data_IF_831650114966
#
_entry.id   IF_831650114966
#
_cell.length_a   1.000
_cell.length_b   1.000
_cell.length_c   1.000
_cell.angle_alpha   90.00
_cell.angle_beta   90.00
_cell.angle_gamma   90.00
#
_symmetry.space_group_name_H-M   'P 1'
#
loop_
_entity.id
_entity.type
_entity.pdbx_description
1 polymer ?
#
# COMPACT_ATOMS: atom_id res chain seq x y z
N UNK A 1 14.68 68.66 59.81
CA UNK A 1 15.79 69.09 59.84
C UNK A 1 16.92 68.59 59.39
N UNK A 2 17.71 68.33 58.09
CA UNK A 2 18.53 68.09 57.80
C UNK A 2 18.20 66.59 56.48
N UNK A 3 18.08 66.44 55.58
CA UNK A 3 19.30 66.47 54.70
C UNK A 3 20.15 65.28 54.53
N UNK A 4 20.71 64.29 53.46
CA UNK A 4 20.82 64.56 51.83
C UNK A 4 21.04 63.07 51.56
N UNK A 5 20.80 63.53 49.86
CA UNK A 5 21.97 62.25 49.46
C UNK A 5 21.20 60.96 48.48
N UNK A 6 20.62 61.26 47.04
CA UNK A 6 20.72 60.62 45.98
C UNK A 6 21.44 59.42 45.69
N UNK A 7 20.56 57.95 45.29
CA UNK A 7 21.06 57.64 44.04
C UNK A 7 19.71 56.46 43.56
N UNK A 8 19.73 56.44 42.10
CA UNK A 8 18.41 56.02 41.36
C UNK A 8 19.41 54.51 41.86
N UNK A 9 18.49 53.84 41.75
CA UNK A 9 19.29 52.39 41.61
C UNK A 9 17.77 51.07 41.84
N UNK A 10 17.79 50.40 40.83
CA UNK A 10 16.90 49.08 40.41
C UNK A 10 16.17 48.56 42.07
N UNK A 11 14.85 48.62 42.05
CA UNK A 11 14.20 47.33 42.60
C UNK A 11 13.68 46.50 41.58
N UNK A 12 14.04 45.65 41.24
CA UNK A 12 14.18 44.32 40.27
C UNK A 12 12.40 43.63 40.59
N UNK A 13 12.10 43.81 39.36
CA UNK A 13 11.04 43.22 39.38
C UNK A 13 11.63 41.80 38.56
N UNK A 14 12.00 40.90 39.38
CA UNK A 14 12.10 39.17 38.72
C UNK A 14 11.04 38.68 38.80
N UNK A 15 10.26 39.04 37.14
CA UNK A 15 9.57 37.73 37.08
C UNK A 15 9.95 37.35 36.16
N UNK A 16 10.84 35.88 36.54
CA UNK A 16 11.86 34.92 35.64
C UNK A 16 11.35 35.05 34.18
N UNK A 17 11.91 35.05 33.34
CA UNK A 17 11.51 34.93 31.87
C UNK A 17 10.94 33.83 31.27
N UNK A 18 10.86 32.69 32.57
CA UNK A 18 9.74 31.39 31.92
C UNK A 18 7.99 31.96 32.39
N UNK A 19 8.00 33.33 32.81
CA UNK A 19 6.26 33.31 32.98
C UNK A 19 6.00 34.40 32.04
N UNK A 20 6.62 35.07 31.46
CA UNK A 20 5.79 35.91 30.19
C UNK A 20 6.42 35.22 28.75
N UNK A 21 7.64 33.89 28.84
CA UNK A 21 7.39 33.28 28.15
C UNK A 21 5.87 32.34 27.65
N UNK A 22 5.39 32.11 29.03
CA UNK A 22 4.11 31.05 28.89
C UNK A 22 2.90 31.97 28.25
N UNK A 23 2.87 33.29 29.12
CA UNK A 23 1.49 33.97 28.43
C UNK A 23 1.50 34.63 27.02
N UNK A 24 3.09 34.63 26.10
CA UNK A 24 2.80 34.65 25.15
C UNK A 24 2.54 33.19 24.26
N UNK A 25 2.72 32.60 24.53
CA UNK A 25 2.86 31.21 24.02
C UNK A 25 1.05 30.98 23.86
N UNK A 26 0.44 31.22 25.22
CA UNK A 26 -0.94 30.74 25.08
C UNK A 26 -1.80 32.02 24.37
N UNK A 27 -1.48 33.38 23.93
CA UNK A 27 -1.59 33.62 22.96
C UNK A 27 -1.17 33.82 21.20
N UNK A 28 -0.41 32.61 21.48
CA UNK A 28 -0.02 32.84 19.86
C UNK A 28 -0.56 31.13 19.41
N UNK A 29 -0.89 30.22 20.23
CA UNK A 29 -1.85 29.14 20.21
C UNK A 29 -3.34 29.27 19.16
N UNK A 30 -3.90 30.03 19.35
CA UNK A 30 -5.28 30.27 18.71
C UNK A 30 -5.47 30.92 17.22
N UNK A 31 -4.13 30.91 17.02
CA UNK A 31 -4.22 31.46 15.44
C UNK A 31 -3.28 30.55 14.75
N UNK A 32 -3.87 29.43 14.06
CA UNK A 32 -3.53 28.42 13.55
C UNK A 32 -3.91 27.40 13.43
N UNK A 33 -5.25 27.40 13.02
CA UNK A 33 -6.27 26.11 13.50
C UNK A 33 -6.59 26.24 11.71
N UNK A 34 -6.01 25.81 11.32
CA UNK A 34 -6.69 25.30 9.55
C UNK A 34 -7.66 24.17 9.57
N UNK A 35 -9.00 24.95 9.31
CA UNK A 35 -10.02 23.97 9.54
C UNK A 35 -10.33 22.91 8.99
N UNK A 36 -10.28 21.82 9.20
CA UNK A 36 -10.59 20.67 8.68
C UNK A 36 -12.36 20.10 8.69
N UNK A 37 -12.21 19.73 7.48
CA UNK A 37 -13.79 20.15 6.72
C UNK A 37 -14.66 19.19 6.18
N UNK A 38 -16.05 18.28 6.20
CA UNK A 38 -16.49 16.68 5.99
C UNK A 38 -17.10 16.58 4.80
N UNK A 39 -17.53 14.70 5.26
CA UNK A 39 -17.90 14.52 4.01
C UNK A 39 -19.59 13.50 4.45
N UNK A 40 -20.27 13.57 4.15
CA UNK A 40 -21.66 12.45 4.46
C UNK A 40 -21.51 11.21 3.50
N UNK A 41 -21.60 10.35 4.57
CA UNK A 41 -21.99 8.43 3.81
C UNK A 41 -22.80 7.48 4.48
N UNK A 42 -23.15 6.70 3.64
CA UNK A 42 -23.96 5.80 3.91
C UNK A 42 -23.08 4.13 3.83
N UNK A 43 -22.79 4.28 5.52
CA UNK A 43 -21.97 3.64 6.00
C UNK A 43 -22.15 1.84 5.77
N UNK A 44 -23.65 1.80 5.99
CA UNK A 44 -24.17 0.41 5.71
C UNK A 44 -23.83 -0.29 4.33
N UNK A 45 -23.39 1.02 3.11
CA UNK A 45 -23.80 0.26 1.33
C UNK A 45 -22.00 0.31 0.96
N UNK A 46 -20.91 0.62 2.42
CA UNK A 46 -19.81 0.44 1.97
C UNK A 46 -19.27 -0.98 1.23
N UNK A 47 -18.31 -0.86 0.04
CA UNK A 47 -18.11 -2.41 -0.24
C UNK A 47 -17.04 -3.25 0.44
N UNK A 48 -17.47 -4.32 1.11
CA UNK A 48 -16.55 -5.07 1.78
C UNK A 48 -15.49 -5.45 1.34
N UNK A 49 -15.13 -5.35 -0.06
CA UNK A 49 -13.39 -5.35 -0.47
C UNK A 49 -13.88 -4.11 -0.97
N UNK A 50 -12.33 -3.73 -0.56
CA UNK A 50 -11.58 -2.67 -1.50
C UNK A 50 -11.19 -2.45 -2.84
N UNK A 51 -11.41 -4.09 -3.65
CA UNK A 51 -11.42 -4.15 -4.87
C UNK A 51 -12.62 -4.08 -5.79
N UNK A 52 -13.44 -2.79 -5.80
CA UNK A 52 -14.32 -2.89 -6.90
C UNK A 52 -14.02 -3.06 -8.50
N UNK A 53 -14.60 -4.18 -8.63
CA UNK A 53 -14.95 -4.55 -10.32
C UNK A 53 -15.84 -3.38 -10.92
N UNK A 54 -15.40 -2.73 -11.85
CA UNK A 54 -15.92 -1.73 -12.69
C UNK A 54 -15.86 -2.52 -14.26
N UNK A 55 -16.91 -2.05 -15.04
CA UNK A 55 -17.13 -2.65 -16.55
C UNK A 55 -17.60 -1.25 -17.04
N UNK A 56 -17.68 -1.57 -18.86
CA UNK A 56 -18.51 -0.61 -19.89
C UNK A 56 -19.51 -1.05 -20.54
N UNK A 57 -21.16 -1.12 -20.03
CA UNK A 57 -21.95 -1.74 -21.28
C UNK A 57 -22.33 -1.48 -22.36
N UNK A 58 -21.20 -0.46 -23.03
CA UNK A 58 -20.71 0.20 -24.21
C UNK A 58 -22.54 1.39 -24.29
N UNK A 59 -21.76 2.25 -25.10
CA UNK A 59 -21.07 2.59 -26.37
C UNK A 59 -20.01 3.99 -25.39
N UNK A 60 -19.03 4.40 -26.32
CA UNK A 60 -18.20 5.45 -26.17
C UNK A 60 -16.79 5.54 -26.62
N UNK A 61 -16.56 6.67 -26.85
CA UNK A 61 -14.92 6.54 -27.28
C UNK A 61 -13.58 6.42 -26.29
N UNK A 62 -12.85 5.62 -26.67
CA UNK A 62 -11.37 5.35 -25.72
C UNK A 62 -10.81 6.21 -25.01
N UNK A 63 -10.61 7.36 -25.40
CA UNK A 63 -10.34 8.77 -24.61
C UNK A 63 -10.67 8.86 -23.92
N UNK A 64 -11.93 9.68 -23.68
CA UNK A 64 -12.95 9.35 -22.37
C UNK A 64 -13.15 8.55 -21.29
N UNK A 65 -13.19 7.14 -21.76
CA UNK A 65 -12.80 5.95 -20.78
C UNK A 65 -11.91 6.52 -20.16
N UNK A 66 -10.47 6.55 -20.96
CA UNK A 66 -8.75 6.88 -19.96
C UNK A 66 -9.00 8.48 -19.23
N UNK A 67 -9.77 9.42 -19.65
CA UNK A 67 -9.90 10.65 -19.00
C UNK A 67 -10.85 10.19 -17.38
N UNK A 68 -11.69 8.85 -17.73
CA UNK A 68 -12.59 8.63 -16.33
C UNK A 68 -11.76 7.83 -15.38
N UNK A 69 -11.28 6.66 -16.37
CA UNK A 69 -10.09 5.73 -15.60
C UNK A 69 -8.73 6.74 -14.86
N UNK A 70 -8.45 7.75 -15.61
CA UNK A 70 -7.01 8.68 -14.54
C UNK A 70 -7.82 9.47 -13.80
N UNK A 71 -9.00 10.44 -13.78
CA UNK A 71 -9.32 11.00 -12.74
C UNK A 71 -9.82 10.33 -11.66
N UNK A 72 -10.56 9.16 -11.33
CA UNK A 72 -10.49 8.24 -10.35
C UNK A 72 -9.23 7.77 -9.05
N UNK A 73 -8.01 7.25 -10.50
CA UNK A 73 -6.86 7.32 -10.29
C UNK A 73 -6.16 8.19 -9.43
N UNK A 74 -6.21 9.47 -10.08
CA UNK A 74 -5.29 10.44 -9.53
C UNK A 74 -6.36 10.91 -8.38
N UNK A 75 -7.41 10.42 -7.91
CA UNK A 75 -8.25 10.84 -6.95
C UNK A 75 -8.64 10.10 -5.80
N UNK A 76 -9.40 9.14 -6.17
CA UNK A 76 -9.76 8.22 -4.84
C UNK A 76 -9.33 7.01 -4.55
N UNK A 77 -8.49 6.59 -5.67
CA UNK A 77 -7.47 5.70 -5.56
C UNK A 77 -5.80 6.18 -4.77
N UNK A 78 -5.83 7.40 -5.37
CA UNK A 78 -4.15 7.61 -4.89
C UNK A 78 -4.59 8.18 -3.18
N UNK A 79 -6.26 8.63 -2.93
CA UNK A 79 -6.16 9.35 -1.48
C UNK A 79 -6.82 7.99 -0.77
N UNK A 80 -6.93 6.55 -0.92
CA UNK A 80 -7.65 5.72 -0.07
C UNK A 80 -7.53 4.49 -0.97
N UNK A 81 -7.42 3.28 -0.04
CA UNK A 81 -6.96 2.09 -0.16
C UNK A 81 -8.24 0.84 -1.31
N UNK A 82 -9.08 1.85 -1.83
CA UNK A 82 -9.76 1.28 -2.79
C UNK A 82 -9.21 1.53 -3.95
N UNK A 83 -9.78 0.49 -4.96
CA UNK A 83 -9.11 0.25 -6.06
C UNK A 83 -9.95 -0.42 -7.35
N UNK A 84 -10.96 0.25 -8.25
CA UNK A 84 -11.46 0.13 -9.18
C UNK A 84 -10.39 -0.63 -10.27
N UNK A 85 -10.94 -2.17 -10.67
CA UNK A 85 -10.38 -3.16 -11.27
C UNK A 85 -11.54 -3.32 -12.20
N UNK A 86 -10.84 -4.01 -13.41
CA UNK A 86 -12.10 -4.67 -14.59
C UNK A 86 -12.53 -3.33 -15.67
N UNK A 87 -11.63 -2.44 -16.01
CA UNK A 87 -12.18 -1.43 -17.39
C UNK A 87 -12.80 -2.10 -18.28
N UNK A 88 -12.51 -3.35 -18.80
CA UNK A 88 -13.36 -3.69 -19.94
C UNK A 88 -15.01 -3.68 -19.85
N UNK A 89 -15.44 -4.56 -21.13
CA UNK A 89 -17.12 -4.46 -21.61
C UNK A 89 -17.55 -5.18 -20.59
N UNK A 90 -18.51 -4.77 -19.97
CA UNK A 90 -19.47 -5.74 -18.85
C UNK A 90 -19.91 -7.27 -19.65
N UNK A 91 -19.82 -8.32 -19.49
CA UNK A 91 -20.67 -9.32 -19.74
C UNK A 91 -21.84 -9.78 -19.06
N UNK A 92 -22.63 -10.37 -19.58
CA UNK A 92 -23.71 -10.91 -18.78
C UNK A 92 -23.54 -11.04 -17.77
N UNK A 93 -24.76 -10.32 -16.50
CA UNK A 93 -24.76 -11.01 -14.94
C UNK A 93 -23.14 -10.29 -14.33
N UNK A 94 -22.57 -9.52 -15.21
CA UNK A 94 -21.22 -8.70 -14.38
C UNK A 94 -21.27 -8.45 -13.13
N UNK A 95 -20.42 -8.09 -12.50
CA UNK A 95 -20.56 -8.00 -11.09
C UNK A 95 -19.78 -6.69 -10.63
N UNK A 96 -20.01 -6.16 -9.68
CA UNK A 96 -19.25 -4.63 -9.29
C UNK A 96 -20.09 -3.23 -10.29
N UNK A 97 -19.42 -2.40 -10.61
CA UNK A 97 -20.08 -1.02 -10.75
C UNK A 97 -19.81 -1.02 -12.29
N UNK A 98 -21.54 -1.10 -12.84
CA UNK A 98 -21.49 -1.37 -14.47
C UNK A 98 -21.55 0.17 -15.10
N UNK A 99 -20.98 0.92 -15.85
CA UNK A 99 -21.39 2.14 -16.00
C UNK A 99 -21.83 2.09 -17.76
N UNK A 100 -22.62 2.25 -18.21
CA UNK A 100 -23.52 3.23 -18.94
C UNK A 100 -23.13 5.08 -19.70
N UNK A 101 -22.75 5.08 -21.37
CA UNK A 101 -22.41 6.39 -21.42
C UNK A 101 -23.88 6.16 -22.12
N UNK A 102 -24.50 8.02 -22.25
CA UNK A 102 -25.83 8.20 -22.37
C UNK A 102 -25.76 9.64 -22.45
N UNK A 103 -26.33 10.49 -23.56
CA UNK A 103 -26.59 11.72 -23.18
C UNK A 103 -27.72 12.54 -22.38
N UNK A 104 -27.26 12.02 -21.11
CA UNK A 104 -28.29 12.23 -20.13
C UNK A 104 -27.47 13.07 -19.05
N UNK A 105 -28.22 13.54 -18.00
CA UNK A 105 -27.33 13.59 -17.07
C UNK A 105 -26.79 12.89 -15.91
N UNK A 106 -25.81 13.02 -15.95
CA UNK A 106 -24.87 12.08 -15.36
C UNK A 106 -25.87 11.58 -13.98
N UNK A 107 -25.41 10.01 -13.20
CA UNK A 107 -25.98 9.63 -11.83
C UNK A 107 -25.83 8.39 -11.40
N UNK A 108 -25.70 7.92 -10.20
CA UNK A 108 -25.85 6.51 -9.79
C UNK A 108 -27.33 5.78 -9.08
N UNK A 109 -27.40 4.85 -9.64
CA UNK A 109 -28.62 4.42 -9.44
C UNK A 109 -28.82 4.16 -7.78
N UNK A 110 -27.68 4.34 -6.88
CA UNK A 110 -27.42 3.76 -5.56
C UNK A 110 -25.67 4.29 -5.38
N UNK A 111 -25.90 3.84 -3.69
CA UNK A 111 -24.75 4.30 -2.93
C UNK A 111 -23.55 3.02 -2.87
N UNK A 112 -22.72 3.13 -2.80
CA UNK A 112 -21.61 2.11 -2.70
C UNK A 112 -22.14 0.47 -3.50
N UNK A 113 -21.89 -0.50 -3.07
CA UNK A 113 -22.36 -1.94 -2.93
C UNK A 113 -23.84 -2.25 -3.46
N UNK A 114 -24.59 -1.23 -3.18
CA UNK A 114 -25.78 -1.22 -3.68
C UNK A 114 -26.09 -1.23 -5.69
N UNK A 115 -24.88 -0.76 -5.78
CA UNK A 115 -24.82 -0.45 -7.59
C UNK A 115 -23.69 -2.31 -7.88
N UNK A 116 -23.88 -3.15 -6.89
CA UNK A 116 -23.04 -4.60 -7.11
C UNK A 116 -24.50 -4.99 -8.40
N UNK A 117 -23.93 -5.16 -9.77
CA UNK A 117 -24.19 -5.84 -10.81
C UNK A 117 -25.55 -4.83 -11.13
N UNK A 118 -25.75 -3.72 -10.91
CA UNK A 118 -27.06 -3.29 -11.07
C UNK A 118 -27.03 -2.90 -12.99
N UNK A 119 -27.71 -2.95 -13.79
CA UNK A 119 -27.74 -2.19 -15.12
C UNK A 119 -27.72 -1.00 -15.20
N UNK A 120 -27.00 -0.55 -15.92
CA UNK A 120 -26.72 1.18 -15.99
C UNK A 120 -26.70 1.65 -14.52
N UNK A 121 -25.90 0.94 -13.21
CA UNK A 121 -25.77 1.06 -12.12
C UNK A 121 -25.08 2.82 -12.59
N UNK A 122 -24.55 3.37 -12.91
CA UNK A 122 -24.11 4.31 -13.32
C UNK A 122 -24.14 5.04 -14.68
N UNK A 123 -24.64 6.04 -14.93
CA UNK A 123 -24.54 6.70 -16.12
C UNK A 123 -23.69 7.97 -16.12
N UNK A 124 -22.65 7.82 -17.09
CA UNK A 124 -22.01 8.65 -17.14
C UNK A 124 -21.97 9.66 -18.75
N UNK A 125 -21.88 10.72 -19.04
CA UNK A 125 -22.46 11.98 -20.58
C UNK A 125 -20.96 11.76 -20.86
N UNK A 126 -20.34 11.85 -22.36
CA UNK A 126 -19.54 12.17 -22.94
C UNK A 126 -19.59 13.24 -23.77
N UNK A 127 -20.76 13.10 -24.36
CA UNK A 127 -21.24 14.38 -25.32
C UNK A 127 -22.02 15.50 -25.27
N UNK A 128 -22.29 16.08 -23.98
CA UNK A 128 -23.55 16.78 -23.22
C UNK A 128 -24.47 17.75 -24.03
N UNK A 129 -24.82 16.80 -25.49
CA UNK A 129 -25.72 17.37 -25.94
C UNK A 129 -27.00 18.27 -25.93
N UNK A 130 -27.72 17.30 -24.79
CA UNK A 130 -28.45 17.54 -24.56
C UNK A 130 -28.94 18.46 -22.99
N UNK A 131 -27.75 18.53 -22.31
CA UNK A 131 -27.45 18.68 -20.69
C UNK A 131 -26.72 19.88 -20.70
N UNK A 132 -25.81 20.14 -21.20
CA UNK A 132 -24.32 21.63 -21.29
C UNK A 132 -24.03 21.94 -21.99
N UNK A 133 -24.00 23.26 -22.76
CA UNK A 133 -23.12 23.83 -23.43
C UNK A 133 -21.99 23.83 -23.06
N UNK A 134 -21.47 24.48 -21.89
CA UNK A 134 -20.72 24.68 -21.39
C UNK A 134 -19.90 23.36 -21.06
N UNK A 135 -20.05 22.28 -21.18
CA UNK A 135 -19.60 20.83 -21.16
C UNK A 135 -19.55 20.41 -22.42
N UNK A 136 -19.76 20.92 -23.84
CA UNK A 136 -19.71 20.67 -24.70
C UNK A 136 -18.39 21.38 -25.28
N UNK A 137 -17.72 22.70 -24.60
CA UNK A 137 -16.84 23.50 -25.14
C UNK A 137 -15.93 22.39 -24.13
N UNK A 138 -15.75 22.32 -23.06
CA UNK A 138 -14.62 21.63 -21.83
C UNK A 138 -15.16 20.15 -21.64
N UNK A 139 -14.68 19.54 -22.55
CA UNK A 139 -15.15 18.24 -22.53
C UNK A 139 -14.68 17.37 -21.44
N UNK A 140 -13.81 17.68 -21.41
CA UNK A 140 -12.35 16.64 -21.17
C UNK A 140 -12.80 17.05 -19.35
N UNK A 141 -11.99 18.38 -18.94
CA UNK A 141 -12.36 18.79 -17.52
C UNK A 141 -14.23 18.60 -16.52
N UNK A 142 -14.99 18.53 -17.93
CA UNK A 142 -16.43 17.61 -17.28
C UNK A 142 -16.22 16.23 -16.95
N UNK A 143 -15.92 15.60 -17.90
CA UNK A 143 -16.03 14.32 -17.96
C UNK A 143 -15.29 13.98 -16.69
N UNK A 144 -14.24 14.12 -16.29
CA UNK A 144 -13.16 13.84 -15.72
C UNK A 144 -14.04 14.82 -14.08
N UNK A 145 -14.48 15.78 -13.61
CA UNK A 145 -14.77 16.30 -12.96
C UNK A 145 -16.78 15.48 -12.08
N UNK A 146 -17.17 14.92 -13.35
CA UNK A 146 -18.43 14.02 -13.06
C UNK A 146 -17.81 13.12 -12.55
N UNK A 147 -17.11 11.94 -13.14
CA UNK A 147 -16.72 11.19 -13.01
C UNK A 147 -16.06 10.89 -11.61
N UNK A 148 -15.01 11.84 -11.09
CA UNK A 148 -14.72 12.10 -9.38
C UNK A 148 -16.30 12.19 -8.72
N UNK A 149 -16.65 12.78 -9.04
CA UNK A 149 -18.22 12.79 -8.44
C UNK A 149 -18.92 11.40 -8.30
N UNK A 150 -19.35 10.84 -9.37
CA UNK A 150 -20.27 9.53 -9.42
C UNK A 150 -19.13 8.89 -8.89
N UNK A 151 -18.25 8.72 -8.77
CA UNK A 151 -17.39 7.51 -8.08
C UNK A 151 -17.36 7.87 -6.37
N UNK A 152 -17.79 9.00 -5.99
CA UNK A 152 -17.67 9.67 -4.50
C UNK A 152 -19.27 8.53 -4.12
N UNK A 153 -20.48 8.55 -5.09
CA UNK A 153 -21.56 7.68 -4.84
C UNK A 153 -21.09 6.42 -4.95
N UNK A 154 -20.30 6.10 -5.82
CA UNK A 154 -20.38 4.54 -5.75
C UNK A 154 -19.28 3.82 -4.86
N UNK A 155 -18.99 5.11 -3.98
CA UNK A 155 -17.95 4.75 -2.82
C UNK A 155 -18.46 4.77 -1.20
N UNK A 156 -19.92 4.98 -1.97
CA UNK A 156 -21.04 5.21 -0.75
C UNK A 156 -21.24 6.57 -0.49
N UNK A 157 -20.91 7.61 -0.85
CA UNK A 157 -20.76 9.10 -0.29
C UNK A 157 -22.09 9.70 -0.70
N UNK A 158 -22.87 10.20 -0.17
CA UNK A 158 -23.84 11.20 -0.06
C UNK A 158 -23.45 12.63 -0.83
N UNK A 159 -24.95 13.15 -1.21
CA UNK A 159 -24.72 14.70 -1.35
C UNK A 159 -24.55 15.57 -0.12
N UNK A 160 -23.58 16.21 -0.33
CA UNK A 160 -23.14 17.31 0.87
C UNK A 160 -24.26 17.83 1.66
N UNK A 161 -24.93 18.64 0.49
CA UNK A 161 -26.06 19.42 0.45
C UNK A 161 -27.22 18.74 1.74
N UNK A 162 -27.70 17.09 1.26
CA UNK A 162 -28.52 16.20 1.94
C UNK A 162 -28.38 16.18 3.16
N UNK A 163 -27.12 16.85 3.86
CA UNK A 163 -26.66 16.66 5.40
C UNK A 163 -27.82 17.48 6.22
N UNK A 164 -27.99 16.44 7.65
CA UNK A 164 -29.28 17.45 8.56
C UNK A 164 -28.19 18.70 9.13
N UNK A 165 -27.02 18.96 8.75
CA UNK A 165 -26.32 20.21 9.24
C UNK A 165 -26.61 20.83 8.30
N UNK A 166 -26.77 20.74 7.04
CA UNK A 166 -26.52 21.76 5.74
C UNK A 166 -26.69 23.38 5.84
N UNK A 167 -25.82 24.37 5.97
CA UNK A 167 -25.92 25.74 6.62
C UNK A 167 -26.80 26.57 5.26
N UNK A 168 -27.58 27.11 6.13
CA UNK A 168 -28.73 27.87 5.25
C UNK A 168 -28.67 28.67 4.30
N UNK A 169 -27.34 29.15 3.97
CA UNK A 169 -26.47 29.72 2.66
C UNK A 169 -26.58 28.29 1.58
N UNK A 170 -26.81 27.02 1.74
CA UNK A 170 -26.72 26.62 0.36
C UNK A 170 -28.15 26.20 0.22
N UNK A 171 -28.43 26.82 -0.70
CA UNK A 171 -30.17 27.13 -1.47
C UNK A 171 -30.20 25.81 -2.07
N UNK A 172 -28.97 24.75 -2.89
CA UNK A 172 -29.06 23.82 -3.61
C UNK A 172 -30.35 23.07 -3.24
N UNK A 173 -31.27 22.16 -4.08
CA UNK A 173 -32.30 20.95 -3.36
C UNK A 173 -31.27 19.81 -3.04
N UNK A 174 -32.24 19.12 -2.09
CA UNK A 174 -31.49 17.91 -1.82
C UNK A 174 -31.75 17.03 -2.69
N UNK A 175 -31.18 16.10 -3.16
CA UNK A 175 -31.16 15.04 -4.65
C UNK A 175 -30.52 13.65 -4.13
N UNK A 176 -30.88 12.29 -4.42
CA UNK A 176 -30.42 11.18 -4.11
C UNK A 176 -31.04 10.73 -3.08
N UNK A 177 -30.52 9.28 -2.93
CA UNK A 177 -30.00 8.64 -1.12
C UNK A 177 -29.26 9.48 -0.02
N UNK A 178 -29.51 9.53 0.72
CA UNK A 178 -29.04 10.19 1.97
C UNK A 178 -27.93 8.96 2.72
N UNK A 179 -27.29 9.82 3.69
CA UNK A 179 -26.03 8.83 3.96
C UNK A 179 -26.77 8.33 5.84
N UNK A 180 -25.80 8.03 6.17
CA UNK A 180 -26.30 7.10 7.58
C UNK A 180 -24.90 7.58 8.95
N UNK A 181 -23.93 8.52 8.01
CA UNK A 181 -22.72 8.67 8.95
C UNK A 181 -22.15 9.90 8.38
N UNK A 182 -22.34 10.62 9.27
CA UNK A 182 -21.23 12.11 8.85
C UNK A 182 -19.29 12.35 9.25
N UNK A 183 -18.64 12.44 8.73
CA UNK A 183 -17.06 12.51 8.78
C UNK A 183 -16.52 13.89 9.23
N UNK A 184 -16.81 14.85 10.25
CA UNK A 184 -16.73 15.79 10.52
C UNK A 184 -17.75 17.25 9.88
N UNK A 185 -17.61 18.80 9.94
CA UNK A 185 -18.19 19.69 10.06
C UNK A 185 -19.02 20.49 9.10
N UNK A 186 -20.08 20.01 7.76
CA UNK A 186 -20.61 20.63 7.11
C UNK A 186 -19.34 21.33 5.73
N UNK A 187 -19.15 20.71 4.54
CA UNK A 187 -17.59 21.52 3.83
C UNK A 187 -17.95 21.81 2.34
N UNK A 188 -18.49 23.07 2.03
CA UNK A 188 -18.58 23.50 0.70
C UNK A 188 -17.73 23.19 -0.41
N UNK A 189 -16.23 22.73 -0.07
CA UNK A 189 -15.37 22.50 -1.20
C UNK A 189 -15.50 20.81 -1.71
N UNK A 190 -16.14 20.00 -0.87
CA UNK A 190 -16.56 18.64 -1.51
C UNK A 190 -16.99 18.41 -2.98
N UNK A 191 -16.25 17.68 -3.70
CA UNK A 191 -16.67 17.10 -4.71
C UNK A 191 -18.72 17.17 -4.46
N UNK A 192 -18.76 16.36 -3.65
CA UNK A 192 -20.13 15.85 -3.34
C UNK A 192 -20.95 17.01 -3.15
N UNK A 193 -20.84 18.40 -2.84
CA UNK A 193 -21.80 19.29 -2.91
C UNK A 193 -22.11 20.26 -3.85
N UNK A 194 -22.92 20.23 -4.32
CA UNK A 194 -23.75 21.39 -4.91
C UNK A 194 -23.96 22.69 -5.15
N UNK A 195 -23.21 23.40 -3.97
CA UNK A 195 -23.30 24.34 -3.18
C UNK A 195 -22.31 25.02 -2.96
N UNK A 196 -21.21 24.48 -3.97
CA UNK A 196 -19.79 24.61 -4.21
C UNK A 196 -20.32 25.55 -5.66
N UNK A 197 -19.60 26.62 -5.45
CA UNK A 197 -19.31 27.35 -6.30
C UNK A 197 -18.69 27.02 -7.70
N UNK A 198 -17.72 26.08 -7.53
CA UNK A 198 -16.76 25.64 -8.37
C UNK A 198 -17.38 24.11 -8.62
N UNK A 199 -18.26 23.86 -9.89
CA UNK A 199 -18.98 22.60 -9.93
C UNK A 199 -17.81 21.51 -9.51
N UNK A 200 -18.53 20.77 -8.44
CA UNK A 200 -18.13 19.30 -8.23
C UNK A 200 -16.31 19.45 -7.82
N UNK A 201 -16.35 21.03 -7.03
CA UNK A 201 -14.85 21.10 -7.02
C UNK A 201 -13.76 21.23 -8.31
N UNK A 202 -14.30 21.32 -9.70
CA UNK A 202 -13.63 20.99 -9.99
C UNK A 202 -12.75 19.33 -10.70
N UNK A 203 -13.07 18.21 -9.64
CA UNK A 203 -12.85 17.06 -9.63
C UNK A 203 -11.64 16.73 -8.81
N UNK A 204 -11.30 18.36 -7.68
CA UNK A 204 -10.42 17.99 -6.68
C UNK A 204 -11.01 17.62 -5.29
N UNK A 205 -10.94 16.46 -4.98
CA UNK A 205 -11.18 15.98 -3.48
C UNK A 205 -10.93 16.67 -2.31
N UNK A 206 -11.58 17.56 -1.78
CA UNK A 206 -10.97 18.17 -0.95
C UNK A 206 -10.58 17.32 0.69
N UNK A 207 -10.41 17.86 1.51
CA UNK A 207 -9.21 17.66 2.96
C UNK A 207 -10.79 16.50 3.71
N UNK A 208 -12.18 17.03 3.47
CA UNK A 208 -12.80 16.01 3.95
C UNK A 208 -13.46 14.82 3.13
N UNK A 209 -13.58 14.93 1.69
CA UNK A 209 -13.37 13.96 1.03
C UNK A 209 -12.31 12.79 1.15
N UNK A 210 -11.07 12.98 1.18
CA UNK A 210 -9.80 12.53 1.14
C UNK A 210 -10.09 11.66 3.08
N UNK A 211 -10.53 12.60 4.16
CA UNK A 211 -10.14 12.01 5.37
C UNK A 211 -11.40 10.53 5.31
N UNK A 212 -12.95 11.05 4.50
CA UNK A 212 -14.10 10.28 4.58
C UNK A 212 -13.44 8.84 3.71
N UNK A 213 -12.82 9.17 2.50
CA UNK A 213 -12.19 8.05 1.59
C UNK A 213 -11.18 7.08 2.59
N UNK A 214 -10.15 7.60 3.63
CA UNK A 214 -9.25 7.20 3.83
C UNK A 214 -9.98 6.06 5.36
N UNK A 215 -11.32 6.69 5.99
CA UNK A 215 -12.00 6.31 6.80
C UNK A 215 -12.76 4.98 6.47
N UNK A 216 -13.57 5.14 5.75
CA UNK A 216 -13.87 3.91 5.08
C UNK A 216 -13.63 3.02 4.12
N UNK A 217 -12.16 3.64 3.33
CA UNK A 217 -11.26 2.47 2.82
C UNK A 217 -9.97 2.69 2.69
N UNK A 218 -9.41 2.55 4.09
CA UNK A 218 -7.87 2.96 4.54
C UNK A 218 -7.46 2.05 3.29
N UNK A 219 -6.58 2.83 2.93
CA UNK A 219 -5.23 1.88 2.79
C UNK A 219 -5.12 0.68 3.05
N UNK A 220 -4.33 -0.66 2.50
CA UNK A 220 -4.20 -2.27 3.33
C UNK A 220 -2.98 -1.35 4.21
N UNK A 221 -3.60 -0.87 5.78
CA UNK A 221 -3.37 -0.77 6.75
C UNK A 221 -2.05 1.32 6.45
N UNK A 222 -2.75 2.00 7.43
CA UNK A 222 -1.77 3.14 7.16
C UNK A 222 -0.32 2.72 8.34
N UNK A 223 -0.78 1.37 8.37
CA UNK A 223 1.22 0.86 9.24
C UNK A 223 1.88 -0.14 8.59
N UNK A 224 0.87 -0.32 6.95
CA UNK A 224 2.19 -1.54 6.08
C UNK A 224 3.24 -0.84 6.09
N UNK A 225 4.42 -1.25 6.73
CA UNK A 225 5.52 -0.57 6.50
C UNK A 225 6.55 -1.31 5.04
N UNK A 226 7.73 -0.87 4.34
CA UNK A 226 8.03 -1.46 2.96
C UNK A 226 9.37 -1.07 3.88
N UNK A 227 10.12 -2.15 3.10
CA UNK A 227 11.33 -2.16 3.13
C UNK A 227 12.27 -2.35 1.64
N UNK A 228 12.47 -1.81 0.86
CA UNK A 228 12.77 -1.99 -0.74
C UNK A 228 14.00 -2.62 -1.11
N UNK A 229 14.46 -2.74 -2.17
CA UNK A 229 16.00 -2.35 -2.57
C UNK A 229 15.30 -3.14 -4.39
N UNK A 230 16.03 -1.78 -5.01
CA UNK A 230 16.11 -1.92 -6.75
C UNK A 230 16.96 -1.80 -6.89
N UNK A 231 17.12 -2.79 -8.66
CA UNK A 231 17.94 -2.66 -8.93
C UNK A 231 18.06 -2.47 -10.68
N UNK A 232 18.44 -1.94 -11.70
CA UNK A 232 18.47 -1.86 -12.84
C UNK A 232 18.14 -3.07 -13.58
N UNK A 233 16.70 -2.93 -14.22
CA UNK A 233 16.61 -4.41 -15.16
C UNK A 233 15.02 -3.76 -15.74
N UNK A 234 14.99 -4.89 -16.80
CA UNK A 234 13.94 -4.64 -17.80
C UNK A 234 12.77 -5.52 -17.66
N UNK A 235 12.70 -6.09 -16.55
CA UNK A 235 11.48 -7.11 -16.54
C UNK A 235 10.02 -6.38 -16.56
N UNK A 236 9.29 -6.85 -16.85
CA UNK A 236 7.74 -6.77 -16.45
C UNK A 236 7.77 -6.80 -14.82
N UNK A 237 6.91 -6.28 -14.14
CA UNK A 237 6.36 -6.28 -13.00
C UNK A 237 5.32 -6.44 -12.48
N UNK A 238 4.29 -7.83 -12.10
CA UNK A 238 3.24 -7.09 -11.12
C UNK A 238 3.09 -7.77 -9.92
N UNK A 239 2.52 -6.39 -9.13
CA UNK A 239 2.85 -6.84 -7.93
C UNK A 239 1.06 -6.82 -6.91
N UNK A 240 1.12 -7.30 -6.10
CA UNK A 240 0.04 -7.31 -5.27
C UNK A 240 0.48 -7.27 -3.29
N UNK A 241 0.13 -6.20 -2.87
CA UNK A 241 0.54 -6.18 -1.90
C UNK A 241 -0.85 -6.33 -0.02
N UNK A 242 -0.20 -7.15 0.39
CA UNK A 242 -1.29 -7.80 1.18
C UNK A 242 -2.71 -8.20 0.96
N UNK A 243 -3.11 -9.40 0.19
CA UNK A 243 -3.64 -9.75 -0.08
C UNK A 243 -4.37 -10.45 0.72
N UNK A 244 -5.65 -11.39 1.09
CA UNK A 244 -6.14 -12.23 1.23
C UNK A 244 -5.22 -13.96 0.43
N UNK A 245 -5.77 -14.79 0.93
CA UNK A 245 -5.12 -16.16 0.44
C UNK A 245 -5.82 -16.13 -0.93
N UNK A 246 -6.99 -16.52 -0.82
CA UNK A 246 -7.98 -16.23 -1.81
C UNK A 246 -7.82 -15.73 -3.50
N UNK A 247 -7.75 -14.01 -2.94
CA UNK A 247 -7.66 -13.66 -3.76
C UNK A 247 -6.25 -13.51 -4.67
N UNK A 248 -4.85 -13.35 -3.80
CA UNK A 248 -3.63 -13.82 -3.88
C UNK A 248 -3.60 -15.39 -5.07
N UNK A 249 -4.35 -16.29 -4.72
CA UNK A 249 -4.17 -17.84 -5.35
C UNK A 249 -5.19 -17.41 -6.78
N UNK A 250 -6.19 -16.13 -6.79
CA UNK A 250 -6.76 -16.29 -7.96
C UNK A 250 -5.86 -15.75 -9.02
N UNK A 251 -5.21 -14.65 -8.61
CA UNK A 251 -4.45 -14.01 -9.17
C UNK A 251 -2.89 -14.81 -9.75
N UNK A 252 -2.00 -15.69 -8.78
CA UNK A 252 -1.46 -16.32 -9.45
C UNK A 252 -2.20 -17.24 -10.44
N UNK A 253 -2.96 -17.88 -10.47
CA UNK A 253 -3.46 -18.56 -11.37
C UNK A 253 -3.96 -18.17 -12.73
N UNK A 254 -4.10 -16.76 -12.69
CA UNK A 254 -4.53 -16.01 -13.70
C UNK A 254 -3.04 -15.73 -14.68
N UNK A 255 -2.07 -15.26 -13.56
CA UNK A 255 -0.81 -15.06 -14.30
C UNK A 255 0.05 -16.63 -15.10
N UNK A 256 -0.18 -17.06 -13.80
CA UNK A 256 0.10 -18.84 -14.23
C UNK A 256 0.77 -18.75 -16.01
N UNK A 257 -0.55 -18.42 -16.35
CA UNK A 257 -1.29 -19.31 -17.89
C UNK A 257 -0.75 -18.17 -18.67
N UNK A 258 -0.40 -17.15 -18.02
CA UNK A 258 0.05 -15.78 -19.08
C UNK A 258 1.48 -15.51 -19.33
N UNK A 259 1.92 -16.99 -18.66
CA UNK A 259 3.30 -16.93 -18.71
C UNK A 259 4.47 -16.18 -17.24
N UNK A 260 3.47 -15.75 -16.21
CA UNK A 260 4.41 -14.80 -15.03
C UNK A 260 4.61 -15.64 -14.15
N UNK A 261 5.83 -15.43 -12.97
CA UNK A 261 6.40 -16.43 -12.15
C UNK A 261 6.54 -15.51 -11.05
N UNK A 262 6.61 -16.28 -10.05
CA UNK A 262 7.10 -15.59 -8.45
C UNK A 262 8.42 -15.67 -8.83
N UNK A 263 8.65 -13.77 -8.20
CA UNK A 263 9.98 -13.20 -7.78
C UNK A 263 10.39 -12.95 -6.45
N UNK A 264 9.55 -12.56 -5.75
CA UNK A 264 9.26 -12.22 -4.48
C UNK A 264 7.72 -12.65 -3.61
N UNK A 265 7.82 -13.53 -2.90
CA UNK A 265 6.80 -13.41 -1.98
C UNK A 265 7.03 -12.91 -0.97
N UNK A 266 6.33 -12.38 0.09
CA UNK A 266 6.47 -11.96 1.46
C UNK A 266 5.07 -11.97 2.42
N UNK A 267 4.69 -12.96 3.36
CA UNK A 267 3.70 -12.99 4.22
C UNK A 267 3.87 -12.76 5.52
N UNK A 268 2.87 -11.93 6.14
CA UNK A 268 2.81 -11.06 7.36
C UNK A 268 1.34 -11.51 7.93
N UNK A 269 0.92 -11.31 9.19
CA UNK A 269 0.01 -11.96 9.78
C UNK A 269 -0.67 -10.56 10.51
N UNK A 270 -1.19 -9.95 10.38
CA UNK A 270 -2.41 -8.76 10.99
C UNK A 270 -3.92 -9.59 11.68
N UNK A 271 -3.80 -9.21 12.98
CA UNK A 271 -5.35 -9.84 13.62
C UNK A 271 -5.55 -11.60 13.00
N UNK A 272 -4.31 -12.26 13.27
CA UNK A 272 -4.48 -13.36 13.16
C UNK A 272 -5.06 -14.48 11.48
N UNK A 273 -4.71 -13.11 10.81
CA UNK A 273 -5.13 -12.92 9.19
C UNK A 273 -3.82 -12.82 8.69
N UNK A 274 -3.36 -14.19 7.42
CA UNK A 274 -2.57 -13.98 6.89
C UNK A 274 -2.76 -13.52 5.41
N UNK A 275 -1.74 -12.36 5.31
CA UNK A 275 -1.58 -11.52 4.40
C UNK A 275 -0.53 -11.79 2.89
N UNK A 276 -0.86 -11.91 1.70
CA UNK A 276 0.20 -12.29 0.91
C UNK A 276 0.30 -10.95 0.17
N UNK A 277 2.33 -10.17 -0.05
CA UNK A 277 2.20 -9.57 -0.93
C UNK A 277 3.45 -9.93 -1.74
N UNK A 278 3.51 -9.96 -3.04
CA UNK A 278 4.04 -10.83 -4.33
C UNK A 278 4.04 -9.96 -5.43
N UNK A 279 5.40 -10.41 -6.21
CA UNK A 279 5.93 -9.71 -7.48
C UNK A 279 6.04 -11.18 -7.97
N UNK A 280 5.60 -10.30 -9.44
CA UNK A 280 5.77 -11.65 -10.68
C UNK A 280 6.45 -11.06 -11.40
N UNK A 281 7.60 -12.14 -11.92
CA UNK A 281 7.75 -11.57 -13.86
C UNK A 281 7.66 -12.60 -14.60
N UNK A 282 8.05 -12.12 -16.35
CA UNK A 282 7.95 -12.88 -17.30
C UNK A 282 8.60 -14.22 -16.79
N UNK A 283 8.38 -15.13 -17.11
CA UNK A 283 9.11 -16.81 -16.59
C UNK A 283 8.04 -17.99 -17.37
N UNK A 284 8.73 -19.07 -17.92
CA UNK A 284 8.05 -20.10 -18.18
C UNK A 284 8.48 -21.17 -17.28
N UNK A 285 9.59 -21.20 -16.39
CA UNK A 285 10.00 -22.32 -15.21
C UNK A 285 8.85 -22.52 -14.48
N UNK A 286 8.77 -24.13 -14.36
CA UNK A 286 7.75 -24.89 -13.76
C UNK A 286 8.11 -24.46 -12.38
N UNK A 287 6.65 -24.17 -11.55
CA UNK A 287 6.59 -24.09 -10.00
C UNK A 287 6.01 -24.70 -9.10
N UNK A 288 6.34 -25.44 -8.45
CA UNK A 288 5.30 -25.79 -7.39
C UNK A 288 5.36 -25.10 -5.83
N UNK A 289 3.93 -25.13 -5.46
CA UNK A 289 3.80 -23.56 -4.47
C UNK A 289 3.09 -24.59 -2.67
N UNK A 290 3.59 -24.36 -1.83
CA UNK A 290 2.48 -24.44 -0.60
C UNK A 290 2.54 -23.34 0.07
N UNK A 291 1.45 -22.93 0.61
CA UNK A 291 1.34 -22.16 1.94
C UNK A 291 0.41 -22.55 2.89
N UNK A 292 1.02 -21.81 4.26
CA UNK A 292 0.55 -21.89 5.68
C UNK A 292 0.87 -23.34 6.09
N UNK A 293 1.87 -24.28 5.57
CA UNK A 293 1.86 -25.94 5.81
C UNK A 293 2.54 -25.84 7.56
N UNK A 294 2.42 -27.02 7.78
CA UNK A 294 3.40 -27.46 9.52
C UNK A 294 4.24 -27.72 9.07
N UNK A 295 5.38 -27.74 9.80
CA UNK A 295 6.67 -27.99 9.76
C UNK A 295 7.05 -29.60 8.88
N UNK A 296 5.98 -30.24 9.48
CA UNK A 296 5.88 -32.24 9.11
C UNK A 296 5.39 -32.08 7.54
N UNK A 297 4.44 -31.74 7.15
CA UNK A 297 3.87 -31.48 5.79
C UNK A 297 4.36 -31.27 4.81
N UNK A 298 5.65 -29.41 5.39
CA UNK A 298 6.13 -29.06 4.19
C UNK A 298 7.78 -29.71 3.89
N UNK A 299 8.66 -30.25 5.40
CA UNK A 299 9.44 -31.39 5.29
C UNK A 299 9.33 -32.34 4.42
N UNK A 300 8.09 -32.72 4.59
CA UNK A 300 7.55 -35.03 3.81
C UNK A 300 7.50 -34.17 2.15
N UNK A 301 6.60 -33.07 2.09
CA UNK A 301 6.72 -32.30 0.35
C UNK A 301 7.72 -31.99 -0.16
N UNK A 302 9.27 -31.57 0.48
CA UNK A 302 10.06 -31.13 0.40
C UNK A 302 10.89 -32.19 -0.14
N UNK A 303 11.09 -33.19 0.67
CA UNK A 303 11.79 -34.90 0.27
C UNK A 303 10.90 -35.57 -0.60
N UNK A 304 9.82 -35.10 -0.83
CA UNK A 304 9.33 -35.53 -2.44
C UNK A 304 9.88 -35.05 -3.27
N UNK A 305 9.71 -33.90 -3.30
CA UNK A 305 10.18 -33.04 -4.61
C UNK A 305 12.00 -33.11 -5.08
N UNK A 306 12.65 -33.06 -3.71
CA UNK A 306 14.04 -33.29 -4.05
C UNK A 306 14.32 -34.38 -4.88
N UNK A 307 13.68 -35.32 -4.46
CA UNK A 307 13.89 -36.65 -5.76
C UNK A 307 13.54 -36.49 -6.83
N UNK A 308 12.65 -35.53 -7.31
CA UNK A 308 12.29 -35.24 -8.60
C UNK A 308 12.96 -34.35 -9.30
N UNK A 309 14.01 -33.31 -8.15
CA UNK A 309 14.79 -32.44 -9.50
C UNK A 309 14.23 -30.95 -8.87
N UNK A 310 13.46 -30.45 -7.77
CA UNK A 310 12.66 -29.49 -7.42
C UNK A 310 14.08 -29.09 -6.20
N UNK A 311 14.22 -27.55 -6.32
CA UNK A 311 14.93 -26.80 -5.79
C UNK A 311 14.20 -25.87 -4.53
N UNK A 312 14.56 -25.36 -3.58
CA UNK A 312 13.81 -23.67 -3.19
C UNK A 312 13.90 -22.74 -3.91
N UNK A 313 13.39 -22.41 -4.44
CA UNK A 313 13.23 -20.82 -4.56
C UNK A 313 13.01 -19.80 -3.81
N UNK A 314 11.70 -19.99 -3.21
CA UNK A 314 11.33 -19.18 -2.26
C UNK A 314 10.85 -19.81 -0.97
N UNK A 315 11.61 -19.24 0.42
CA UNK A 315 10.73 -19.75 1.44
C UNK A 315 10.39 -18.84 2.30
N UNK A 316 9.81 -18.73 3.44
CA UNK A 316 9.23 -18.02 4.34
C UNK A 316 8.25 -19.10 5.80
N UNK A 317 8.35 -17.85 6.83
CA UNK A 317 8.02 -18.95 8.03
C UNK A 317 7.44 -17.43 8.14
N UNK A 318 6.28 -17.52 9.16
CA UNK A 318 5.25 -16.62 9.57
C UNK A 318 4.74 -17.57 11.14
N UNK A 319 3.67 -17.05 12.05
CA UNK A 319 3.30 -17.84 13.58
C UNK A 319 2.12 -16.93 13.24
N UNK A 320 1.30 -18.25 13.33
CA UNK A 320 -0.19 -18.16 13.48
C UNK A 320 -0.63 -18.66 14.66
N UNK A 321 -1.22 -17.88 16.02
CA UNK A 321 -1.88 -18.56 17.25
C UNK A 321 -0.61 -19.64 17.90
N UNK A 322 0.70 -18.69 18.05
CA UNK A 322 2.03 -19.72 18.21
C UNK A 322 2.26 -20.71 17.63
N UNK A 323 1.50 -21.04 16.47
CA UNK A 323 2.24 -22.35 15.17
C UNK A 323 2.97 -21.45 14.34
N UNK A 324 4.06 -21.89 13.98
CA UNK A 324 5.15 -21.67 13.00
C UNK A 324 4.14 -22.60 11.75
N UNK A 325 4.38 -21.29 10.84
CA UNK A 325 3.56 -22.49 9.43
C UNK A 325 4.99 -21.80 8.15
N UNK A 326 5.05 -22.51 7.24
CA UNK A 326 5.76 -22.57 6.29
C UNK A 326 5.07 -22.29 4.86
N UNK A 327 5.39 -21.07 4.06
CA UNK A 327 5.22 -20.77 2.83
C UNK A 327 6.77 -20.74 2.02
N UNK A 328 6.43 -21.50 0.58
CA UNK A 328 7.60 -22.03 -0.31
C UNK A 328 6.76 -22.16 -1.30
N UNK A 329 8.03 -22.07 -2.48
CA UNK A 329 7.95 -22.48 -3.60
C UNK A 329 9.04 -22.74 -4.88
N UNK A 330 9.22 -23.71 -5.08
CA UNK A 330 9.78 -24.97 -5.49
C UNK A 330 10.21 -24.17 -7.19
N UNK A 331 11.04 -24.32 -7.78
CA UNK A 331 11.77 -24.37 -9.26
C UNK A 331 12.87 -25.66 -9.48
N UNK A 332 12.57 -25.94 -11.00
CA UNK A 332 13.19 -27.35 -11.60
C UNK A 332 14.97 -26.87 -11.35
N UNK A 333 15.88 -27.40 -10.63
CA UNK A 333 16.74 -27.33 -10.71
C UNK A 333 17.74 -28.60 -9.55
N UNK A 334 18.78 -28.87 -10.28
CA UNK A 334 19.74 -29.98 -9.31
C UNK A 334 20.81 -29.46 -8.53
N UNK A 335 20.42 -28.47 -8.06
CA UNK A 335 21.53 -27.88 -7.26
C UNK A 335 21.61 -28.53 -5.88
N UNK A 336 22.98 -28.66 -5.45
CA UNK A 336 22.70 -29.19 -3.82
C UNK A 336 21.88 -27.96 -3.04
N UNK A 337 20.96 -28.82 -1.63
CA UNK A 337 21.05 -27.52 -0.88
C UNK A 337 20.78 -27.91 0.76
N UNK A 338 21.31 -27.62 1.52
CA UNK A 338 21.39 -27.73 3.18
C UNK A 338 20.60 -26.72 3.97
N UNK A 339 19.56 -27.00 4.74
CA UNK A 339 18.59 -26.18 5.47
C UNK A 339 18.74 -26.73 6.29
N UNK A 340 18.54 -25.42 7.33
CA UNK A 340 17.75 -25.34 9.01
C UNK A 340 16.79 -24.56 8.85
N UNK A 341 15.82 -25.37 10.16
CA UNK A 341 14.80 -24.70 10.31
C UNK A 341 14.55 -24.50 11.99
N UNK A 342 14.05 -22.94 12.09
CA UNK A 342 13.81 -22.81 13.62
C UNK A 342 14.93 -22.50 14.35
N UNK A 343 16.19 -22.37 13.47
CA UNK A 343 17.27 -22.16 14.85
C UNK A 343 17.75 -21.53 15.59
N UNK A 344 18.31 -21.25 16.74
CA UNK A 344 18.68 -20.47 17.49
C UNK A 344 19.96 -19.82 16.81
N UNK A 345 20.40 -17.95 17.19
CA UNK A 345 21.57 -17.38 16.56
C UNK A 345 22.87 -18.62 16.69
N UNK A 346 23.08 -19.03 17.93
CA UNK A 346 24.49 -19.52 17.86
C UNK A 346 24.46 -21.35 16.96
N UNK A 347 23.47 -21.33 16.98
CA UNK A 347 23.37 -23.10 16.41
C UNK A 347 23.69 -22.23 14.72
N UNK A 348 22.80 -21.44 14.13
CA UNK A 348 22.82 -21.03 13.30
C UNK A 348 24.26 -20.64 12.51
N UNK A 349 24.67 -19.67 12.88
CA UNK A 349 26.01 -19.36 13.02
C UNK A 349 27.17 -20.38 12.98
N UNK A 350 27.16 -21.04 14.45
CA UNK A 350 28.34 -21.99 13.94
C UNK A 350 27.26 -23.05 12.88
N UNK A 351 26.27 -23.32 12.27
CA UNK A 351 26.52 -23.94 10.74
C UNK A 351 26.86 -23.40 9.89
N UNK A 352 26.89 -22.00 9.63
CA UNK A 352 27.27 -21.53 8.69
C UNK A 352 28.92 -21.59 8.80
N UNK A 353 29.54 -21.42 9.60
CA UNK A 353 30.96 -21.60 10.01
C UNK A 353 31.79 -22.79 9.22
N UNK A 354 30.76 -23.37 9.43
CA UNK A 354 31.54 -25.08 8.86
C UNK A 354 30.60 -25.06 7.61
N UNK A 355 29.61 -24.84 7.08
CA UNK A 355 29.08 -24.82 5.89
C UNK A 355 30.30 -24.36 4.77
N UNK A 356 30.62 -22.61 5.58
CA UNK A 356 31.25 -21.55 4.62
C UNK A 356 33.09 -21.88 4.44
N UNK A 357 33.31 -23.35 5.11
CA UNK A 357 34.55 -24.11 4.34
C UNK A 357 34.76 -24.86 3.65
N UNK A 358 33.46 -25.15 2.89
CA UNK A 358 33.10 -26.35 2.48
C UNK A 358 32.06 -25.67 1.02
N UNK A 359 32.41 -24.87 0.84
CA UNK A 359 31.90 -23.50 -0.28
C UNK A 359 30.53 -23.81 -0.20
N UNK A 360 29.90 -23.29 0.67
CA UNK A 360 28.01 -23.27 0.87
C UNK A 360 28.06 -21.92 1.19
N UNK A 361 27.44 -21.17 0.64
CA UNK A 361 26.54 -20.29 0.68
C UNK A 361 25.30 -19.45 0.56
N UNK A 362 24.61 -18.61 1.24
CA UNK A 362 22.92 -18.32 1.61
C UNK A 362 22.84 -18.28 0.25
N UNK A 363 21.81 -18.96 0.15
CA UNK A 363 20.72 -19.01 -0.93
C UNK A 363 19.36 -18.02 -0.35
N UNK A 364 18.58 -18.96 0.58
CA UNK A 364 17.50 -18.30 1.74
C UNK A 364 17.87 -17.74 2.80
N UNK A 365 17.61 -17.05 3.68
CA UNK A 365 17.86 -16.60 5.12
C UNK A 365 16.28 -16.26 5.37
N UNK A 366 15.72 -16.49 6.24
CA UNK A 366 14.40 -15.71 7.21
C UNK A 366 14.59 -15.78 8.81
N UNK A 367 14.07 -14.67 9.18
CA UNK A 367 13.92 -14.28 10.89
C UNK A 367 12.74 -14.29 10.74
N UNK A 368 12.18 -15.23 12.42
CA UNK A 368 10.72 -15.09 12.67
C UNK A 368 10.94 -14.83 14.14
N UNK A 369 10.04 -14.27 15.01
CA UNK A 369 9.84 -14.28 16.44
C UNK A 369 8.95 -15.54 16.98
N UNK A 370 9.30 -15.89 17.76
CA UNK A 370 8.45 -16.70 19.36
C UNK A 370 8.96 -16.61 20.72
N UNK A 371 7.77 -16.13 20.98
CA UNK A 371 8.14 -15.82 22.90
C UNK A 371 8.87 -14.93 22.94
N UNK A 372 9.69 -14.34 21.96
CA UNK A 372 10.42 -12.91 22.18
C UNK A 372 11.79 -13.82 21.27
N UNK A 373 11.99 -14.73 21.51
CA UNK A 373 13.06 -15.43 20.91
C UNK A 373 12.97 -15.26 18.97
N UNK A 374 13.96 -14.43 18.60
CA UNK A 374 14.55 -14.57 17.07
C UNK A 374 15.14 -16.11 16.68
N UNK A 375 14.15 -17.00 15.40
CA UNK A 375 14.52 -18.25 15.03
C UNK A 375 15.09 -17.69 13.34
N UNK A 376 15.87 -18.71 13.08
CA UNK A 376 16.71 -18.60 11.53
C UNK A 376 16.50 -19.68 11.16
N UNK A 377 15.70 -19.77 10.14
CA UNK A 377 15.67 -20.82 9.03
C UNK A 377 16.70 -20.03 7.96
N UNK A 378 16.91 -21.16 7.24
CA UNK A 378 18.37 -20.79 6.45
C UNK A 378 18.64 -22.18 5.28
N UNK A 379 18.99 -21.69 3.81
CA UNK A 379 19.04 -23.08 3.08
C UNK A 379 20.23 -22.43 1.92
N UNK A 380 21.38 -23.10 2.27
CA UNK A 380 22.80 -23.00 1.35
C UNK A 380 22.71 -23.69 0.02
N UNK A 381 23.61 -22.93 -0.95
CA UNK A 381 23.83 -23.83 -2.04
C UNK A 381 25.57 -23.67 -2.30
N UNK A 382 25.74 -24.55 -3.25
CA UNK A 382 27.26 -24.34 -3.16
C UNK A 382 27.67 -23.40 -4.07
N UNK A 383 28.60 -22.58 -3.95
CA UNK A 383 28.65 -21.02 -4.26
C UNK A 383 30.10 -20.81 -3.60
N UNK A 384 31.25 -20.39 -4.31
CA UNK A 384 32.24 -19.75 -4.21
C UNK A 384 32.48 -18.01 -3.64
N UNK A 385 31.08 -17.23 -4.06
CA UNK A 385 31.37 -15.54 -3.87
C UNK A 385 31.36 -15.35 -2.45
N UNK A 386 32.21 -14.34 -2.02
CA UNK A 386 32.03 -13.89 -0.71
C UNK A 386 30.77 -13.25 -0.08
N UNK A 387 30.61 -13.90 1.10
CA UNK A 387 29.68 -13.35 1.82
C UNK A 387 29.96 -11.76 3.20
N UNK A 388 29.49 -11.29 3.43
CA UNK A 388 29.08 -10.46 4.53
C UNK A 388 28.06 -10.12 5.23
N UNK A 389 27.80 -10.51 6.34
CA UNK A 389 26.70 -10.76 7.28
C UNK A 389 26.69 -9.74 8.18
N UNK A 390 25.23 -9.10 8.81
CA UNK A 390 25.00 -8.60 9.90
C UNK A 390 23.48 -9.08 10.45
N UNK A 391 23.66 -9.37 11.35
CA UNK A 391 22.14 -10.13 12.24
C UNK A 391 21.74 -9.04 13.68
N UNK A 392 20.52 -8.77 12.94
CA UNK A 392 19.59 -8.01 14.67
C UNK A 392 20.15 -6.81 14.58
N UNK A 393 20.58 -6.27 13.50
CA UNK A 393 21.59 -4.56 13.68
C UNK A 393 20.11 -3.60 13.65
N UNK A 394 20.50 -2.49 14.89
CA UNK A 394 19.77 -1.29 14.20
C UNK A 394 19.64 -0.53 13.09
N UNK A 395 18.97 0.11 12.47
CA UNK A 395 18.89 0.81 11.41
C UNK A 395 20.21 1.44 10.91
N UNK A 396 20.63 2.49 12.36
CA UNK A 396 21.74 2.83 12.11
C UNK A 396 22.82 2.10 12.00
N UNK A 397 23.26 1.69 12.59
CA UNK A 397 24.51 0.68 12.61
C UNK A 397 24.08 0.13 10.97
N UNK A 398 23.13 -0.95 10.46
CA UNK A 398 22.81 -1.69 9.06
C UNK A 398 23.14 -0.75 8.03
N UNK A 399 22.75 0.67 8.54
CA UNK A 399 23.37 2.10 7.53
C UNK A 399 24.94 2.24 7.11
N UNK A 400 25.02 2.51 8.36
CA UNK A 400 26.57 3.04 8.37
C UNK A 400 27.31 1.83 7.89
N UNK A 401 27.27 0.08 8.34
CA UNK A 401 27.60 -0.74 6.98
C UNK A 401 27.72 -1.00 5.79
N UNK A 402 26.07 -0.83 5.57
CA UNK A 402 25.46 -0.82 4.04
C UNK A 402 26.76 0.44 3.44
N UNK A 403 26.67 1.42 3.60
CA UNK A 403 27.43 2.73 2.78
C UNK A 403 28.93 2.42 2.92
N UNK A 404 29.89 1.92 3.96
CA UNK A 404 31.16 1.38 4.03
C UNK A 404 31.23 0.25 2.90
N UNK A 405 30.28 -0.61 3.23
CA UNK A 405 30.49 -1.79 2.14
C UNK A 405 30.45 -1.29 0.79
N UNK A 406 28.89 -0.34 0.02
CA UNK A 406 28.70 0.47 -0.91
C UNK A 406 30.30 0.77 -2.00
N UNK A 407 31.36 1.43 -1.35
CA UNK A 407 32.35 1.54 -1.79
C UNK A 407 33.47 0.73 -2.12
N UNK A 408 33.30 -0.75 -1.20
CA UNK A 408 34.23 -1.49 -1.25
C UNK A 408 33.61 -2.98 -2.91
N UNK A 409 32.54 -2.01 -3.43
CA UNK A 409 32.16 -3.07 -4.47
C UNK A 409 30.79 -4.05 -3.88
N UNK A 410 30.65 -4.45 -2.56
CA UNK A 410 29.10 -4.83 -2.23
C UNK A 410 28.03 -4.40 -2.09
N UNK A 411 27.08 -5.17 -2.62
CA UNK A 411 25.23 -5.04 -3.22
C UNK A 411 24.66 -5.76 -2.11
N UNK A 412 23.39 -5.70 -1.62
CA UNK A 412 22.42 -6.71 -0.76
C UNK A 412 22.26 -7.70 -1.59
N UNK A 413 22.28 -8.74 -1.00
CA UNK A 413 21.85 -10.29 -1.73
C UNK A 413 20.68 -10.06 -0.88
N UNK A 414 20.39 -10.74 0.63
CA UNK A 414 19.49 -10.66 1.28
C UNK A 414 19.24 -9.59 2.01
N UNK A 415 17.83 -9.29 2.56
CA UNK A 415 17.67 -8.27 3.50
C UNK A 415 16.10 -8.55 4.39
N UNK A 416 16.36 -9.11 5.80
CA UNK A 416 14.88 -9.10 6.14
C UNK A 416 14.64 -8.44 7.64
N UNK A 417 13.37 -7.71 7.61
CA UNK A 417 13.05 -7.25 8.99
C UNK A 417 12.22 -7.67 9.96
N UNK A 418 12.40 -7.23 10.95
CA UNK A 418 11.80 -7.86 12.04
C UNK A 418 11.57 -7.02 12.79
N UNK A 419 10.48 -7.30 14.25
CA UNK A 419 9.91 -6.38 15.05
C UNK A 419 10.66 -7.30 16.41
N UNK A 420 11.26 -6.93 17.51
CA UNK A 420 11.92 -6.83 18.60
C UNK A 420 11.33 -5.53 19.91
N UNK A 421 10.24 -5.90 20.78
CA UNK A 421 10.16 -4.72 21.61
C UNK A 421 9.83 -3.61 21.01
N UNK A 422 9.06 -3.40 20.14
CA UNK A 422 9.01 -2.17 19.17
C UNK A 422 10.30 -1.55 18.75
N UNK A 423 11.48 -2.25 18.47
CA UNK A 423 12.17 -1.76 17.63
C UNK A 423 12.63 -2.52 16.09
N UNK A 424 12.30 -2.01 14.87
CA UNK A 424 12.83 -2.59 13.91
C UNK A 424 14.13 -3.35 13.91
N UNK A 425 14.37 -4.28 13.41
CA UNK A 425 15.79 -4.81 13.42
C UNK A 425 16.20 -5.66 11.87
N UNK A 426 17.72 -5.43 11.80
CA UNK A 426 18.02 -5.68 10.37
C UNK A 426 18.78 -6.93 10.69
N UNK A 427 18.90 -7.67 9.59
CA UNK A 427 19.49 -9.22 9.04
C UNK A 427 19.35 -8.93 7.52
N UNK A 428 21.17 -8.88 7.04
CA UNK A 428 22.05 -8.45 5.95
C UNK A 428 22.37 -9.52 5.63
N UNK A 429 22.59 -9.53 4.17
CA UNK A 429 23.77 -10.68 3.17
C UNK A 429 24.09 -9.64 2.07
N UNK A 430 25.40 -9.28 2.17
CA UNK A 430 26.33 -8.58 0.70
C UNK A 430 27.10 -9.42 0.01
N UNK A 431 26.77 -9.70 -1.19
CA UNK A 431 27.84 -10.08 -1.79
C UNK A 431 28.35 -9.28 -3.20
N UNK A 432 29.75 -9.17 -3.50
CA UNK A 432 30.78 -8.74 -4.34
C UNK A 432 30.08 -8.53 -5.41
N UNK A 433 29.44 -7.33 -5.79
CA UNK A 433 28.64 -6.66 -7.07
C UNK A 433 28.93 -5.56 -7.40
N UNK A 434 28.43 -4.87 -8.41
CA UNK A 434 28.73 -3.23 -8.53
C UNK A 434 28.10 -2.53 -9.59
N UNK A 435 27.00 -3.72 -9.77
CA UNK A 435 25.06 -2.78 -10.23
C UNK A 435 24.86 -2.03 -9.09
N UNK A 436 24.05 -0.73 -9.59
CA UNK A 436 23.39 -0.15 -8.63
C UNK A 436 22.49 -0.24 -8.11
N UNK A 437 22.48 0.27 -6.78
CA UNK A 437 20.57 -0.04 -6.04
C UNK A 437 19.87 1.43 -5.61
N UNK A 438 18.74 1.65 -5.20
CA UNK A 438 18.28 2.57 -4.71
C UNK A 438 17.74 1.58 -3.62
N UNK A 439 17.35 2.64 -2.51
CA UNK A 439 16.73 1.75 -1.32
C UNK A 439 16.13 2.76 -0.81
N UNK A 440 14.98 1.82 -0.10
CA UNK A 440 13.76 2.40 0.99
C UNK A 440 13.74 1.50 2.35
N UNK A 441 13.19 2.45 3.42
CA UNK A 441 13.46 1.64 4.53
C UNK A 441 12.27 2.44 5.52
N UNK A 442 11.64 1.29 5.83
CA UNK A 442 10.77 1.74 6.90
C UNK A 442 9.40 2.68 6.11
N UNK A 443 9.08 3.06 5.13
CA UNK A 443 8.19 3.69 4.43
C UNK A 443 6.66 3.06 4.55
N UNK A 444 6.13 4.45 4.86
CA UNK A 444 4.46 3.63 4.39
C UNK A 444 4.57 3.52 3.15
N UNK A 445 3.48 2.08 3.03
CA UNK A 445 3.46 2.28 1.57
C UNK A 445 2.76 2.83 0.28
N UNK A 446 1.86 4.31 0.52
CA UNK A 446 1.79 4.80 -0.11
C UNK A 446 2.64 5.35 -0.88
N UNK A 447 4.07 6.21 -0.06
CA UNK A 447 4.99 6.52 -0.19
C UNK A 447 6.33 5.23 -1.34
N UNK A 448 6.18 4.71 -0.96
CA UNK A 448 6.82 3.79 -1.65
C UNK A 448 6.32 3.16 -2.90
N UNK A 449 5.07 3.30 -3.16
CA UNK A 449 4.09 3.36 -4.56
C UNK A 449 4.46 4.24 -5.31
N UNK A 450 4.41 5.31 -4.63
CA UNK A 450 4.74 6.73 -5.33
C UNK A 450 6.34 6.42 -6.24
N UNK A 451 7.28 5.81 -4.91
CA UNK A 451 8.56 5.75 -5.48
C UNK A 451 9.13 4.63 -6.64
N UNK A 452 8.20 3.48 -6.32
CA UNK A 452 8.00 2.61 -7.19
C UNK A 452 7.41 3.18 -8.80
N UNK A 453 6.70 4.07 -8.50
CA UNK A 453 6.06 4.25 -10.17
C UNK A 453 7.37 5.31 -10.77
N UNK A 454 7.82 6.35 -9.85
CA UNK A 454 8.83 6.77 -9.92
C UNK A 454 10.00 5.99 -11.01
N UNK A 455 10.77 5.20 -9.96
CA UNK A 455 11.77 4.32 -10.46
C UNK A 455 11.60 3.29 -11.73
N UNK A 456 10.46 3.26 -11.85
CA UNK A 456 9.61 1.93 -12.78
C UNK A 456 9.78 2.47 -14.28
N UNK A 457 9.87 4.14 -14.90
CA UNK A 457 9.93 4.63 -15.76
C UNK A 457 11.41 5.11 -16.23
N UNK A 458 12.27 5.33 -14.73
CA UNK A 458 13.76 4.61 -14.84
C UNK A 458 14.33 3.63 -15.32
N UNK A 459 13.65 2.55 -15.51
CA UNK A 459 14.24 1.17 -15.46
C UNK A 459 14.76 0.90 -14.29
N UNK A 460 14.30 0.75 -13.44
CA UNK A 460 13.79 0.33 -12.08
C UNK A 460 13.58 -0.36 -11.71
N UNK A 461 13.90 -2.21 -11.09
CA UNK A 461 13.04 -3.02 -10.68
C UNK A 461 13.09 -3.79 -9.39
N UNK A 462 12.41 -3.99 -8.33
CA UNK A 462 12.15 -4.57 -7.47
C UNK A 462 13.47 -5.51 -7.13
N UNK A 463 14.25 -6.05 -6.90
CA UNK A 463 15.25 -6.62 -6.27
C UNK A 463 14.98 -6.89 -5.06
N UNK A 464 15.05 -6.81 -3.84
CA UNK A 464 14.51 -7.50 -2.74
C UNK A 464 13.01 -6.07 -2.27
N UNK A 465 12.32 -6.84 -1.56
CA UNK A 465 10.96 -6.54 -1.15
C UNK A 465 10.56 -7.11 0.36
N UNK A 466 10.32 -6.65 1.39
CA UNK A 466 10.10 -6.83 2.60
C UNK A 466 8.81 -5.83 3.49
N UNK A 467 7.85 -6.38 3.63
CA UNK A 467 6.70 -5.92 4.50
C UNK A 467 6.21 -6.45 5.89
N UNK A 468 6.19 -5.52 6.84
CA UNK A 468 5.75 -5.84 8.29
C UNK A 468 5.25 -4.65 8.95
#
# INVERSE_FOLDING_TARGET
MKKLNYYVALFSALFSVNEIFIFTMQARAEEIQQIRQPLYVAKNTIWPSRQVSVCWEKSGSNTEKNWVISAVNNTWENESGIDFIGWEDCIPNSKGIRIQISDERPHTKGLGRNLDGVTAGMVLNFTFNNWSTLCQSDRENCIRSIAVHEFGHAMGFAHEQNRPNTPATCTEEKSGSNGDTTVGAWDLSSVMNYCNPNWNNGGQLSATDIEGARKFYPFPDDYLKVTAVWQKGTDGEIQVYDWQYEDYRKKYDELWNQGWRLHILKNRVVNNQVLYTAVWRPNTSGEIQVYGWSYEDYRKKYDELWNQGWRLHILNNYVVNGQVLYTAVWRPSTSGEIQVYGWSYEDYRKKYDELWNQGWRLHILNNYVVNGQVLYTAVWRPSTSGEIQVYGWSYEDYRKKYDELWNQGWRLHILNNYIVNGQVLYTAVWRPDTSDEIQVYQWLYVDFRKKYDELWNQGWRLKILDVY
#
